data_IF_746306547619
#
_entry.id   IF_746306547619
#
_cell.length_a   1.000
_cell.length_b   1.000
_cell.length_c   1.000
_cell.angle_alpha   90.00
_cell.angle_beta   90.00
_cell.angle_gamma   90.00
#
_symmetry.space_group_name_H-M   'P 1'
#
loop_
_entity.id
_entity.type
_entity.pdbx_description
1 polymer ?
#
# COMPACT_ATOMS: atom_id res chain seq x y z
N UNK A 1 4.47 -17.37 7.47
CA UNK A 1 4.61 -15.40 8.26
C UNK A 1 4.11 -15.92 9.67
N UNK A 2 5.28 -14.73 9.93
CA UNK A 2 4.87 -14.67 11.80
C UNK A 2 3.94 -13.90 11.88
N UNK A 3 2.56 -14.22 12.54
CA UNK A 3 1.57 -13.88 13.13
C UNK A 3 1.57 -12.24 13.29
N UNK A 4 2.70 -11.68 14.17
CA UNK A 4 2.81 -11.00 14.79
C UNK A 4 3.26 -9.78 13.89
N UNK A 5 4.04 -9.79 12.65
CA UNK A 5 3.89 -9.13 11.31
C UNK A 5 2.51 -9.24 10.38
N UNK A 6 2.05 -10.05 10.41
CA UNK A 6 0.71 -9.83 9.48
C UNK A 6 -0.01 -8.91 10.41
N UNK A 7 -0.40 -9.21 11.55
CA UNK A 7 -1.18 -8.33 12.50
C UNK A 7 -1.04 -6.77 12.43
N UNK A 8 0.20 -6.27 12.09
CA UNK A 8 1.05 -5.12 12.73
C UNK A 8 0.71 -4.79 11.16
N UNK A 9 1.13 -5.15 9.97
CA UNK A 9 0.47 -4.70 8.56
C UNK A 9 -1.17 -4.58 8.64
N UNK A 10 -1.82 -5.36 8.99
CA UNK A 10 -3.32 -5.16 8.79
C UNK A 10 -3.74 -4.12 9.93
N UNK A 11 -3.64 -3.76 11.13
CA UNK A 11 -3.49 -2.76 11.53
C UNK A 11 -3.21 -1.39 11.21
N UNK A 12 -2.07 -1.29 10.43
CA UNK A 12 -1.86 0.05 9.79
C UNK A 12 -2.05 0.54 8.37
N UNK A 13 -2.37 -1.16 7.63
CA UNK A 13 -3.38 -0.23 6.34
C UNK A 13 -4.84 -0.03 7.08
N UNK A 14 -5.34 -0.45 8.28
CA UNK A 14 -6.59 0.07 8.45
C UNK A 14 -6.55 0.82 9.05
N UNK A 15 -5.56 1.62 10.01
CA UNK A 15 -5.36 2.76 10.39
C UNK A 15 -5.31 4.11 9.20
N UNK A 16 -4.62 3.80 8.41
CA UNK A 16 -4.04 4.46 6.71
C UNK A 16 -5.87 4.58 5.83
N UNK A 17 -6.68 3.33 6.46
CA UNK A 17 -8.33 3.67 5.82
C UNK A 17 -8.74 4.50 6.54
N UNK A 18 -8.80 4.56 8.12
CA UNK A 18 -9.38 5.26 9.25
C UNK A 18 -9.42 6.78 8.55
N UNK A 19 -7.75 7.41 8.21
CA UNK A 19 -7.32 8.33 8.56
C UNK A 19 -7.76 9.04 7.19
N UNK A 20 -7.88 8.41 6.26
CA UNK A 20 -8.41 9.21 4.63
C UNK A 20 -10.26 8.79 4.34
N UNK A 21 -10.28 8.04 4.97
CA UNK A 21 -12.01 8.05 4.86
C UNK A 21 -12.60 9.50 5.47
N UNK A 22 -12.33 9.92 6.28
CA UNK A 22 -12.45 11.19 7.02
C UNK A 22 -12.31 12.34 6.04
N UNK A 23 -11.26 12.23 4.19
CA UNK A 23 -11.40 13.71 3.94
C UNK A 23 -12.09 13.75 2.87
N UNK A 24 -12.68 14.67 2.19
CA UNK A 24 -13.17 14.96 1.15
C UNK A 24 -12.22 14.69 -0.22
N UNK A 25 -13.22 14.72 -1.50
CA UNK A 25 -12.62 13.93 -2.57
C UNK A 25 -11.34 15.24 -3.03
N UNK A 26 -11.74 16.73 -2.52
CA UNK A 26 -11.05 17.84 -2.78
C UNK A 26 -9.72 17.85 -1.95
N UNK A 27 -9.90 16.98 -0.25
CA UNK A 27 -8.51 16.98 0.42
C UNK A 27 -7.70 16.02 -0.12
N UNK A 28 -8.46 14.97 -0.36
CA UNK A 28 -8.02 13.50 -1.11
C UNK A 28 -6.67 13.49 -2.12
N UNK A 29 -7.16 14.39 -3.38
CA UNK A 29 -6.64 14.78 -4.48
C UNK A 29 -6.41 16.16 -4.33
N UNK A 30 -6.07 16.75 -3.45
CA UNK A 30 -5.14 18.57 -3.11
C UNK A 30 -3.99 18.08 -3.19
N UNK A 31 -2.92 18.56 -4.58
CA UNK A 31 -1.84 18.72 -4.33
C UNK A 31 -0.98 20.12 -3.81
N UNK A 32 -0.23 19.94 -2.35
CA UNK A 32 0.25 20.99 -1.55
C UNK A 32 0.85 21.95 -2.71
N UNK A 33 2.08 21.01 -3.75
CA UNK A 33 2.74 21.90 -4.53
C UNK A 33 2.65 21.29 -5.96
N UNK A 34 3.11 21.83 -6.89
CA UNK A 34 3.28 20.80 -8.11
C UNK A 34 4.37 19.66 -8.37
N UNK A 35 5.18 19.92 -7.22
CA UNK A 35 6.18 18.74 -7.68
C UNK A 35 6.00 17.75 -6.04
N UNK A 36 4.80 17.86 -5.37
CA UNK A 36 4.43 16.55 -4.46
C UNK A 36 3.33 16.21 -4.78
N UNK A 37 3.33 14.65 -4.46
CA UNK A 37 1.93 14.28 -4.35
C UNK A 37 0.71 14.45 -3.64
N UNK A 38 -0.78 14.32 -4.63
CA UNK A 38 -1.22 14.21 -2.98
C UNK A 38 -1.14 13.16 -2.56
N UNK A 39 -2.57 13.12 -1.67
CA UNK A 39 -2.80 12.34 -0.57
C UNK A 39 -2.57 10.46 -1.05
N UNK A 40 -3.96 10.88 -2.23
CA UNK A 40 -4.10 10.25 -3.14
C UNK A 40 -3.01 9.64 -4.47
N UNK A 41 -2.33 10.13 -4.53
CA UNK A 41 -1.11 9.64 -5.42
C UNK A 41 -0.62 8.59 -4.87
N UNK A 42 0.03 8.82 -3.14
CA UNK A 42 0.75 8.11 -2.54
C UNK A 42 0.16 6.98 -2.03
N UNK A 43 -1.32 7.47 -1.94
CA UNK A 43 -2.44 5.73 -1.77
C UNK A 43 -1.95 4.80 -2.87
N UNK A 44 -2.07 5.27 -4.24
CA UNK A 44 -2.29 4.47 -5.36
C UNK A 44 -0.86 4.12 -5.83
N UNK A 45 0.47 4.77 -5.30
CA UNK A 45 1.82 4.26 -5.19
C UNK A 45 2.13 2.96 -3.93
N UNK A 46 1.58 3.13 -2.88
CA UNK A 46 1.52 1.91 -2.32
C UNK A 46 1.27 0.91 -2.92
N UNK A 47 -0.54 0.88 -3.15
CA UNK A 47 -0.89 -0.49 -3.98
C UNK A 47 0.19 -0.82 -5.11
N UNK A 48 0.69 0.01 -6.07
CA UNK A 48 1.58 -0.51 -6.93
C UNK A 48 2.79 -1.62 -6.50
N UNK A 49 3.45 -0.72 -5.46
CA UNK A 49 4.56 -1.21 -4.28
C UNK A 49 4.00 -2.44 -4.14
N UNK A 50 2.76 -2.95 -3.60
CA UNK A 50 1.86 -4.44 -2.65
C UNK A 50 1.96 -5.39 -3.91
N UNK A 51 1.43 -4.77 -5.30
CA UNK A 51 1.53 -5.84 -5.83
C UNK A 51 2.35 -6.32 -6.96
N UNK A 52 3.59 -5.37 -6.83
CA UNK A 52 5.09 -5.76 -7.16
C UNK A 52 5.82 -6.67 -6.47
N UNK A 53 5.39 -6.50 -5.18
CA UNK A 53 6.25 -7.18 -3.86
C UNK A 53 5.43 -8.59 -4.16
N UNK A 54 4.02 -8.40 -3.85
CA UNK A 54 3.40 -9.86 -4.28
C UNK A 54 3.48 -10.43 -5.24
N UNK A 55 3.87 -10.10 -6.60
CA UNK A 55 4.26 -10.80 -7.63
C UNK A 55 5.72 -11.47 -7.84
N UNK A 56 6.56 -10.34 -7.04
CA UNK A 56 8.50 -10.68 -6.63
C UNK A 56 8.10 -12.06 -6.29
N UNK A 57 7.75 -11.89 -4.92
CA UNK A 57 7.60 -13.06 -3.96
C UNK A 57 6.93 -14.34 -4.41
N UNK A 58 5.91 -14.08 -5.13
CA UNK A 58 5.39 -15.29 -5.40
C UNK A 58 6.10 -16.08 -7.23
N UNK A 59 6.48 -15.56 -7.27
CA UNK A 59 7.30 -16.05 -8.95
C UNK A 59 8.97 -16.02 -8.27
N UNK A 60 9.06 -16.04 -7.22
CA UNK A 60 10.52 -16.70 -6.15
C UNK A 60 9.76 -17.99 -5.79
N UNK A 61 8.32 -17.99 -4.94
CA UNK A 61 8.17 -18.89 -4.30
C UNK A 61 7.87 -20.22 -5.70
N UNK A 62 7.69 -20.29 -6.75
CA UNK A 62 6.57 -20.88 -7.92
C UNK A 62 8.34 -21.57 -8.48
N UNK A 63 9.72 -20.92 -8.77
CA UNK A 63 10.67 -20.90 -8.67
C UNK A 63 11.55 -21.78 -7.97
N UNK A 64 11.34 -21.90 -6.45
CA UNK A 64 11.92 -22.69 -6.07
C UNK A 64 11.40 -24.31 -5.60
N UNK A 65 9.49 -24.21 -6.18
CA UNK A 65 8.95 -25.50 -5.62
C UNK A 65 9.10 -26.36 -7.44
N UNK A 66 9.88 -25.37 -8.26
CA UNK A 66 10.06 -26.09 -9.39
C UNK A 66 11.17 -26.73 -9.66
N UNK A 67 12.28 -26.80 -8.50
CA UNK A 67 13.51 -27.00 -8.81
C UNK A 67 13.60 -27.89 -7.96
#
# INVERSE_FOLDING_TARGET
>A
MNTLVNDKFYETRNHLFEEITLLSDTQFNRKPDKDKWSIAQVCHHLVLLDERVITVISSGLKKMDST
#
